data_IF_863256343989
#
_entry.id   IF_863256343989
#
_cell.length_a   1.000
_cell.length_b   1.000
_cell.length_c   1.000
_cell.angle_alpha   90.00
_cell.angle_beta   90.00
_cell.angle_gamma   90.00
#
_symmetry.space_group_name_H-M   'P 1'
#
loop_
_entity.id
_entity.type
_entity.pdbx_description
1 polymer ?
#
# COMPACT_ATOMS: atom_id res chain seq x y z
N UNK A 1 -5.53 10.68 -2.35
CA UNK A 1 -4.72 9.65 -1.36
C UNK A 1 -4.12 8.40 -2.66
N UNK A 2 -2.68 8.47 -2.58
CA UNK A 2 -2.26 8.14 -3.74
C UNK A 2 -1.92 6.47 -3.86
N UNK A 3 -2.52 5.62 -3.07
CA UNK A 3 -2.12 4.36 -2.80
C UNK A 3 -2.25 3.45 -4.20
N UNK A 4 -1.16 2.14 -3.94
CA UNK A 4 -0.62 1.41 -5.30
C UNK A 4 -0.29 -0.28 -5.02
N UNK A 5 -0.45 -0.76 -5.67
CA UNK A 5 -0.05 -2.10 -5.97
C UNK A 5 0.81 -2.33 -5.93
N UNK A 6 1.98 -3.29 -5.57
CA UNK A 6 3.81 -2.81 -5.47
C UNK A 6 3.49 -5.04 -5.46
N UNK A 7 4.60 -5.34 -6.81
CA UNK A 7 4.84 -6.15 -6.87
C UNK A 7 5.82 -6.76 -5.83
N UNK A 8 5.88 -7.83 -4.97
CA UNK A 8 6.58 -8.03 -4.29
C UNK A 8 6.84 -9.35 -4.72
N UNK A 9 6.35 -10.79 -4.95
CA UNK A 9 6.98 -11.74 -5.32
C UNK A 9 5.83 -12.39 -6.77
N UNK A 10 6.43 -12.11 -8.00
CA UNK A 10 5.95 -12.23 -8.97
C UNK A 10 5.36 -13.70 -9.23
N UNK A 11 5.89 -14.60 -8.28
CA UNK A 11 5.53 -15.93 -8.36
C UNK A 11 4.26 -16.44 -7.80
N UNK A 12 4.16 -15.43 -7.32
CA UNK A 12 2.41 -15.51 -6.15
C UNK A 12 1.32 -14.85 -7.39
N UNK A 13 0.27 -15.36 -6.85
CA UNK A 13 -1.21 -14.86 -7.43
C UNK A 13 -1.61 -13.85 -7.03
N UNK A 14 -2.66 -13.00 -7.47
CA UNK A 14 -3.47 -11.75 -6.35
C UNK A 14 -2.55 -11.13 -5.32
N UNK A 15 -3.34 -11.26 -4.46
CA UNK A 15 -2.56 -10.27 -3.15
C UNK A 15 -1.71 -11.04 -2.26
N UNK A 16 -1.27 -12.46 -2.65
CA UNK A 16 0.06 -12.93 -1.89
C UNK A 16 1.43 -12.80 -2.81
N UNK A 17 1.29 -11.88 -3.75
CA UNK A 17 2.58 -11.63 -4.69
C UNK A 17 2.35 -9.91 -4.45
N UNK A 18 1.79 -9.57 -3.83
CA UNK A 18 1.51 -7.92 -3.77
C UNK A 18 1.64 -7.09 -2.87
N UNK A 19 2.08 -6.45 -2.59
CA UNK A 19 1.29 -5.33 -1.25
C UNK A 19 0.81 -3.82 -1.49
N UNK A 20 0.30 -3.17 -0.89
CA UNK A 20 -0.68 -1.79 -1.05
C UNK A 20 0.56 -0.82 -0.30
N UNK A 21 1.03 -0.14 -0.85
CA UNK A 21 1.62 1.47 -0.57
C UNK A 21 0.73 2.67 -0.57
N UNK A 22 0.98 3.53 0.32
CA UNK A 22 0.59 4.64 0.22
C UNK A 22 2.37 5.31 -0.49
N UNK A 23 2.09 5.72 -1.60
CA UNK A 23 3.35 7.10 -2.06
C UNK A 23 3.12 8.27 -1.39
N UNK A 24 4.14 8.97 -0.89
CA UNK A 24 4.92 10.14 -0.50
C UNK A 24 5.75 11.19 -1.34
N UNK A 25 6.38 10.49 -2.07
CA UNK A 25 6.97 11.17 -2.71
C UNK A 25 7.71 9.98 -4.34
N UNK A 26 7.79 11.02 -5.49
CA UNK A 26 8.46 10.42 -6.20
C UNK A 26 9.49 11.19 -6.14
N UNK A 27 11.15 10.48 -7.05
CA UNK A 27 12.16 10.95 -6.68
C UNK A 27 13.44 10.49 -7.82
N UNK A 28 14.10 10.68 -8.02
CA UNK A 28 15.68 9.92 -9.25
C UNK A 28 16.96 10.35 -8.57
N UNK A 29 17.51 8.98 -8.75
CA UNK A 29 19.06 9.37 -8.55
C UNK A 29 20.11 8.71 -9.79
N UNK A 30 21.30 8.76 -9.35
CA UNK A 30 21.98 8.56 -10.23
C UNK A 30 22.66 7.30 -9.76
N UNK A 31 23.11 6.13 -10.24
CA UNK A 31 24.54 5.75 -9.97
C UNK A 31 25.27 5.06 -10.82
N UNK A 32 26.54 5.16 -11.39
CA UNK A 32 27.20 4.02 -12.36
C UNK A 32 26.51 4.83 -13.35
N UNK A 33 26.27 6.16 -14.05
CA UNK A 33 25.67 6.73 -14.95
C UNK A 33 24.17 6.35 -15.47
N UNK A 34 23.60 5.20 -14.50
CA UNK A 34 22.10 4.46 -14.79
C UNK A 34 21.01 5.50 -14.08
N UNK A 35 20.38 6.31 -14.27
CA UNK A 35 19.45 6.57 -13.48
C UNK A 35 18.30 5.71 -12.79
N UNK A 36 17.44 5.86 -11.74
CA UNK A 36 17.02 5.01 -10.93
C UNK A 36 15.79 5.68 -10.50
N UNK A 37 14.66 5.83 -11.25
CA UNK A 37 13.15 6.02 -10.72
C UNK A 37 12.79 5.62 -9.52
N UNK A 38 12.73 5.97 -8.75
CA UNK A 38 12.09 5.55 -7.09
C UNK A 38 10.81 6.40 -6.87
N UNK A 39 10.05 5.95 -6.04
CA UNK A 39 9.28 6.44 -5.11
C UNK A 39 9.96 6.06 -3.33
N UNK A 40 8.98 7.29 -2.59
CA UNK A 40 9.06 7.19 -1.02
C UNK A 40 7.97 6.23 -0.90
N UNK A 41 7.52 5.58 -0.07
CA UNK A 41 6.25 5.18 0.38
C UNK A 41 6.08 4.16 1.30
N UNK A 42 4.83 4.64 2.22
CA UNK A 42 4.18 3.84 3.50
C UNK A 42 3.70 2.41 3.41
N UNK A 43 3.95 1.45 3.93
CA UNK A 43 3.60 0.38 3.88
C UNK A 43 2.38 0.78 5.00
N UNK A 44 1.20 -0.29 4.29
CA UNK A 44 0.10 -1.09 4.72
C UNK A 44 0.39 -2.30 4.77
N UNK A 45 0.04 -3.42 6.02
CA UNK A 45 -0.37 -4.63 6.06
C UNK A 45 -1.74 -4.98 5.78
N UNK A 46 -1.98 -6.01 5.50
CA UNK A 46 -2.86 -6.63 5.37
C UNK A 46 -3.41 -7.61 6.00
N UNK A 47 -4.93 -8.10 6.03
CA UNK A 47 -5.57 -8.84 7.05
C UNK A 47 -4.90 -10.24 6.73
N UNK A 48 -4.90 -11.37 7.46
CA UNK A 48 -4.80 -12.59 6.90
C UNK A 48 -5.56 -13.34 5.79
N UNK A 49 -6.82 -13.07 5.84
CA UNK A 49 -7.83 -13.41 4.87
C UNK A 49 -8.42 -12.57 4.84
N UNK A 50 -9.18 -11.88 3.42
CA UNK A 50 -10.42 -11.24 3.16
C UNK A 50 -11.43 -11.25 4.06
N UNK A 51 -12.29 -9.79 4.13
CA UNK A 51 -13.35 -9.72 4.54
C UNK A 51 -14.71 -10.91 3.94
N UNK A 52 -15.70 -11.83 4.75
CA UNK A 52 -16.11 -13.00 4.38
C UNK A 52 -17.23 -12.07 3.83
N UNK A 53 -18.32 -10.93 3.81
CA UNK A 53 -19.27 -10.54 3.48
C UNK A 53 -19.09 -9.04 1.97
N UNK A 54 -17.45 -8.86 2.03
CA UNK A 54 -17.04 -8.12 0.81
C UNK A 54 -15.84 -8.56 0.15
N UNK A 55 -15.52 -9.46 0.39
CA UNK A 55 -14.22 -10.09 -0.03
C UNK A 55 -13.11 -9.24 -0.47
N UNK A 56 -13.09 -8.70 -0.12
CA UNK A 56 -12.44 -6.98 0.34
C UNK A 56 -10.92 -7.38 1.30
N UNK A 57 -9.64 -7.22 1.01
CA UNK A 57 -8.73 -6.93 2.20
C UNK A 57 -8.63 -6.36 2.56
N UNK A 58 -8.58 -6.40 4.19
CA UNK A 58 -8.57 -5.09 5.47
C UNK A 58 -6.96 -4.93 5.46
N UNK A 59 -6.89 -3.35 5.12
CA UNK A 59 -5.55 -2.98 5.13
C UNK A 59 -5.64 -1.90 6.37
N UNK A 60 -4.17 -1.86 7.33
CA UNK A 60 -3.74 -1.32 8.38
C UNK A 60 -2.56 -0.27 7.99
N UNK A 61 -1.94 0.43 8.68
CA UNK A 61 -0.78 1.60 8.59
C UNK A 61 -0.02 0.64 8.82
N UNK A 62 1.34 0.19 8.43
CA UNK A 62 2.25 -0.52 8.98
C UNK A 62 3.24 0.36 9.79
N UNK A 63 3.41 -0.35 10.72
CA UNK A 63 4.52 0.56 11.69
C UNK A 63 5.84 -0.15 11.93
N UNK A 64 7.18 0.22 12.09
CA UNK A 64 8.46 -0.53 12.20
C UNK A 64 8.74 -1.10 13.92
N UNK A 65 10.06 -1.26 14.18
CA UNK A 65 9.67 -2.09 15.94
C UNK A 65 9.90 -0.58 17.02
N UNK A 66 9.80 0.24 16.03
CA UNK A 66 10.32 1.77 16.84
C UNK A 66 8.81 2.55 16.91
N UNK A 67 7.85 1.87 16.57
CA UNK A 67 6.31 2.78 16.17
C UNK A 67 5.98 3.69 15.66
N UNK A 68 7.27 3.73 14.63
CA UNK A 68 7.26 5.41 13.41
C UNK A 68 6.60 4.16 12.19
N UNK A 69 5.81 5.26 11.68
CA UNK A 69 5.38 4.58 9.93
C UNK A 69 6.33 3.85 9.65
N UNK A 70 6.57 2.81 8.70
CA UNK A 70 7.30 1.93 8.01
C UNK A 70 7.46 2.21 6.63
N UNK A 71 8.51 3.48 6.71
CA UNK A 71 8.31 3.66 5.38
C UNK A 71 9.91 3.52 4.57
N UNK A 72 9.69 2.95 3.41
CA UNK A 72 10.63 2.58 2.37
C UNK A 72 10.57 2.95 1.08
N UNK A 73 11.70 2.60 0.30
CA UNK A 73 12.21 3.03 -1.00
C UNK A 73 11.61 2.06 -2.05
N UNK A 74 11.12 2.19 -2.92
CA UNK A 74 10.54 1.33 -4.01
C UNK A 74 10.95 1.74 -5.36
N UNK A 75 11.49 0.93 -6.49
CA UNK A 75 11.45 0.89 -8.03
C UNK A 75 10.32 1.41 -8.28
N UNK A 76 10.05 2.35 -9.02
CA UNK A 76 8.55 2.58 -9.66
C UNK A 76 8.02 1.48 -10.86
N UNK A 77 9.15 0.95 -11.20
CA UNK A 77 9.02 -0.32 -11.77
C UNK A 77 8.25 -1.57 -11.43
N UNK A 78 8.26 -1.57 -9.92
CA UNK A 78 7.06 -2.68 -8.79
C UNK A 78 5.95 -2.13 -8.95
N UNK A 79 5.50 -0.86 -9.42
CA UNK A 79 4.25 -0.32 -9.07
C UNK A 79 3.35 -1.37 -10.39
N UNK A 80 2.21 -1.84 -9.80
CA UNK A 80 1.36 -2.48 -11.08
C UNK A 80 0.58 -1.66 -11.07
N UNK A 81 -0.19 -1.20 -10.12
CA UNK A 81 -1.37 -0.20 -10.48
C UNK A 81 -1.75 0.58 -9.46
N UNK A 82 -3.10 1.71 -9.70
CA UNK A 82 -3.18 2.30 -8.10
C UNK A 82 -4.53 1.82 -7.23
N UNK A 83 -4.40 1.84 -6.42
CA UNK A 83 -5.04 0.97 -5.56
C UNK A 83 -6.47 2.53 -4.88
N UNK A 84 -7.72 1.93 -5.03
CA UNK A 84 -8.51 2.82 -4.42
C UNK A 84 -9.23 1.95 -2.76
N UNK A 85 -8.56 2.79 -2.03
CA UNK A 85 -8.87 2.60 -0.90
C UNK A 85 -10.13 2.56 -0.21
N UNK A 86 -11.37 1.90 0.16
CA UNK A 86 -12.83 2.12 0.90
C UNK A 86 -12.02 2.40 2.24
N UNK A 87 -12.76 3.13 2.75
CA UNK A 87 -12.59 2.89 4.34
C UNK A 87 -13.81 1.81 4.79
N UNK A 88 -12.88 1.50 6.17
CA UNK A 88 -13.45 0.09 6.79
C UNK A 88 -14.72 1.05 7.67
N UNK A 89 -16.34 0.79 7.50
CA UNK A 89 -17.11 1.25 7.93
C UNK A 89 -17.61 0.64 9.51
N UNK A 90 -17.51 1.60 10.03
CA UNK A 90 -17.57 1.24 11.51
C UNK A 90 -19.46 0.94 12.09
N UNK A 91 -19.82 0.24 12.90
CA UNK A 91 -20.96 -0.33 13.30
C UNK A 91 -21.80 1.06 13.83
N UNK A 92 -21.67 2.33 14.39
CA UNK A 92 -21.88 3.52 14.64
C UNK A 92 -23.17 3.92 13.63
N UNK A 93 -24.50 3.90 13.98
CA UNK A 93 -25.41 5.03 13.44
C UNK A 93 -24.72 6.41 12.42
N UNK A 94 -24.67 6.84 11.84
CA UNK A 94 -24.54 7.45 11.13
C UNK A 94 -25.53 8.73 11.72
N UNK A 95 -25.24 9.68 12.41
CA UNK A 95 -25.88 10.96 12.63
C UNK A 95 -27.29 11.41 11.85
N UNK A 96 -28.07 11.68 12.30
CA UNK A 96 -28.87 12.23 10.98
C UNK A 96 -28.34 13.79 9.97
N UNK A 97 -28.29 14.15 9.24
CA UNK A 97 -28.25 15.80 8.73
C UNK A 97 -28.77 16.67 9.79
N UNK A 98 -28.16 17.72 9.97
CA UNK A 98 -28.80 18.62 10.64
C UNK A 98 -29.63 19.67 9.40
#
# INVERSE_FOLDING_TARGET
YDCVFVTTNPELEGMQGMDIVQILAFFSFIIHSKQYPCAVAHWFVWSEEPDEYTGMWIIFPGFNAGHHPDILIIHVNTIYCTAHLIPVYGTQAIPPEI
#
